data_IF_751844654350
#
_entry.id   IF_751844654350
#
_cell.length_a   1.000
_cell.length_b   1.000
_cell.length_c   1.000
_cell.angle_alpha   90.00
_cell.angle_beta   90.00
_cell.angle_gamma   90.00
#
_symmetry.space_group_name_H-M   'P 1'
#
loop_
_entity.id
_entity.type
_entity.pdbx_description
1 polymer ?
#
# COMPACT_ATOMS: atom_id res chain seq x y z
N UNK A 1 2.59 -1.97 -27.33
CA UNK A 1 2.56 -2.40 -26.31
C UNK A 1 2.59 -1.26 -25.49
N UNK A 2 1.43 -1.04 -24.38
CA UNK A 2 1.41 0.30 -23.05
C UNK A 2 2.94 -0.04 -22.74
N UNK A 3 3.80 1.09 -21.92
CA UNK A 3 4.88 1.09 -21.22
C UNK A 3 4.57 1.15 -20.02
N UNK A 4 4.54 0.31 -18.71
CA UNK A 4 4.58 0.70 -17.27
C UNK A 4 5.88 1.14 -16.85
N UNK A 5 5.29 2.35 -16.71
CA UNK A 5 6.48 2.98 -15.72
C UNK A 5 6.91 3.03 -14.25
N UNK A 6 7.49 2.80 -13.09
CA UNK A 6 6.98 3.01 -11.87
C UNK A 6 8.55 3.62 -11.68
N UNK A 7 8.28 4.99 -10.78
CA UNK A 7 9.35 5.65 -9.78
C UNK A 7 8.91 6.20 -8.85
N UNK A 8 9.95 6.83 -8.24
CA UNK A 8 9.41 7.50 -6.67
C UNK A 8 8.48 8.63 -7.16
N UNK A 9 7.07 8.53 -6.06
CA UNK A 9 6.92 9.83 -5.84
C UNK A 9 7.36 10.99 -6.08
N UNK A 10 7.27 12.16 -6.43
CA UNK A 10 7.54 13.56 -6.11
C UNK A 10 6.11 14.51 -5.42
N UNK A 11 6.36 15.40 -4.64
CA UNK A 11 5.50 16.50 -4.40
C UNK A 11 4.23 16.90 -5.69
N UNK A 12 4.70 16.80 -6.91
CA UNK A 12 4.29 16.98 -8.55
C UNK A 12 3.02 16.22 -8.08
N UNK A 13 3.50 14.53 -8.06
CA UNK A 13 2.30 13.97 -8.08
C UNK A 13 1.23 13.59 -7.35
N UNK A 14 1.06 14.59 -6.25
CA UNK A 14 0.30 14.87 -5.02
C UNK A 14 -1.35 14.58 -5.13
N UNK A 15 -1.67 15.29 -6.75
CA UNK A 15 -3.00 15.51 -6.71
C UNK A 15 -3.33 13.77 -7.40
N UNK A 16 -2.28 13.45 -8.32
CA UNK A 16 -2.69 11.80 -8.88
C UNK A 16 -2.91 11.06 -7.59
N UNK A 17 -1.66 11.27 -7.13
CA UNK A 17 -1.92 10.25 -5.35
C UNK A 17 -3.52 10.38 -4.56
N UNK A 18 -3.89 11.04 -4.73
CA UNK A 18 -5.13 11.74 -4.13
C UNK A 18 -6.03 10.88 -4.84
N UNK A 19 -6.50 11.64 -5.85
CA UNK A 19 -7.30 10.83 -6.93
C UNK A 19 -7.15 9.19 -6.92
N UNK A 20 -6.15 8.71 -6.82
CA UNK A 20 -5.89 7.40 -7.40
C UNK A 20 -6.38 6.44 -5.55
N UNK A 21 -6.38 7.16 -4.38
CA UNK A 21 -6.58 6.58 -3.48
C UNK A 21 -7.94 6.33 -2.89
N UNK A 22 -9.02 7.57 -3.65
CA UNK A 22 -10.10 7.57 -3.52
C UNK A 22 -10.92 6.14 -3.73
N UNK A 23 -10.35 5.33 -5.05
CA UNK A 23 -10.80 3.95 -5.30
C UNK A 23 -10.45 3.39 -4.30
N UNK A 24 -9.26 2.91 -3.65
CA UNK A 24 -9.22 2.38 -2.21
C UNK A 24 -9.97 2.83 -1.12
N UNK A 25 -10.50 3.81 -0.97
CA UNK A 25 -10.96 4.49 0.43
C UNK A 25 -12.36 4.07 0.15
N UNK A 26 -13.29 4.44 -1.36
CA UNK A 26 -14.12 3.67 -1.14
C UNK A 26 -14.55 2.32 -1.38
N UNK A 27 -13.51 1.47 -1.55
CA UNK A 27 -13.74 0.17 -1.48
C UNK A 27 -13.42 -0.83 0.10
N UNK A 28 -12.82 0.37 0.81
CA UNK A 28 -12.36 0.13 2.40
C UNK A 28 -13.88 0.24 3.03
N UNK A 29 -14.16 1.62 2.76
CA UNK A 29 -16.09 2.23 3.23
C UNK A 29 -16.97 1.01 2.94
N UNK A 30 -17.19 0.46 1.80
CA UNK A 30 -17.82 -0.44 1.00
C UNK A 30 -17.72 -1.76 2.19
N UNK A 31 -16.30 -2.04 2.15
CA UNK A 31 -16.76 -3.48 3.11
C UNK A 31 -16.81 -3.22 4.68
N UNK A 32 -16.08 -2.57 5.06
CA UNK A 32 -15.74 -1.77 6.75
C UNK A 32 -16.55 -0.29 7.10
N UNK A 33 -18.13 -0.18 6.70
CA UNK A 33 -18.36 1.30 7.28
C UNK A 33 -18.22 1.76 8.29
N UNK A 34 -18.32 0.64 9.49
CA UNK A 34 -17.85 1.14 10.77
C UNK A 34 -16.43 1.64 11.00
N UNK A 35 -15.51 1.54 10.25
CA UNK A 35 -14.28 1.72 10.34
C UNK A 35 -13.58 2.61 9.55
N UNK A 36 -14.11 2.95 8.30
CA UNK A 36 -13.66 3.51 7.55
C UNK A 36 -14.79 4.75 7.01
N UNK A 37 -13.99 6.16 7.41
CA UNK A 37 -14.62 7.29 6.23
C UNK A 37 -15.26 6.89 4.75
N UNK A 38 -16.26 7.42 4.74
CA UNK A 38 -16.87 6.84 3.35
C UNK A 38 -16.20 8.02 2.24
N UNK A 39 -15.80 9.01 2.17
CA UNK A 39 -14.44 9.57 1.93
C UNK A 39 -13.65 10.44 2.75
N UNK A 40 -12.62 10.59 1.91
CA UNK A 40 -11.22 11.20 2.50
C UNK A 40 -11.22 12.68 1.97
N UNK A 41 -10.72 13.62 3.24
CA UNK A 41 -11.03 15.04 2.36
C UNK A 41 -10.07 14.99 1.84
N UNK A 42 -9.72 15.77 0.45
CA UNK A 42 -8.74 15.84 -0.02
C UNK A 42 -7.44 16.84 0.27
N UNK A 43 -7.79 17.60 0.95
CA UNK A 43 -6.41 18.76 1.42
C UNK A 43 -5.90 17.64 2.49
N UNK A 44 -6.53 17.38 3.69
CA UNK A 44 -6.06 15.98 4.46
C UNK A 44 -5.25 15.55 3.92
N UNK A 45 -5.35 14.82 2.75
CA UNK A 45 -5.11 13.49 2.09
C UNK A 45 -3.43 13.90 1.61
N UNK A 46 -3.52 15.10 0.74
CA UNK A 46 -2.56 15.78 0.13
C UNK A 46 -1.10 16.16 0.93
N UNK A 47 -1.76 16.63 2.44
CA UNK A 47 -1.04 17.20 3.02
C UNK A 47 -0.50 15.89 3.93
N UNK A 48 -1.17 14.74 4.05
CA UNK A 48 -0.67 13.82 4.90
C UNK A 48 0.21 13.04 3.76
N UNK A 49 0.18 13.02 2.79
CA UNK A 49 1.02 12.26 1.39
C UNK A 49 2.26 13.06 1.63
N UNK A 50 2.10 14.53 1.90
CA UNK A 50 3.62 14.96 1.77
C UNK A 50 4.64 15.05 3.30
N UNK A 51 3.40 14.31 4.01
CA UNK A 51 4.44 14.12 5.25
C UNK A 51 5.00 12.86 4.85
N UNK A 52 4.66 12.09 4.19
CA UNK A 52 5.02 10.73 4.20
C UNK A 52 6.56 10.92 3.16
N UNK A 53 5.59 11.55 1.84
CA UNK A 53 7.45 12.01 1.03
C UNK A 53 8.71 12.63 2.06
N UNK A 54 8.15 13.30 2.51
CA UNK A 54 9.67 14.25 3.47
C UNK A 54 10.09 12.42 4.32
N UNK A 55 9.93 11.61 4.77
CA UNK A 55 10.21 10.84 5.57
C UNK A 55 10.81 9.79 5.11
N UNK A 56 12.78 9.60 5.57
CA UNK A 56 13.05 8.79 5.14
C UNK A 56 13.14 7.15 4.89
N UNK A 57 12.02 7.07 6.42
CA UNK A 57 12.05 5.42 6.08
C UNK A 57 10.49 5.12 5.00
N UNK A 58 9.95 6.06 4.44
CA UNK A 58 8.88 5.59 3.71
C UNK A 58 9.34 5.37 1.93
N UNK A 59 8.60 4.93 1.55
CA UNK A 59 8.82 4.57 0.25
C UNK A 59 7.44 4.88 -0.99
N UNK A 60 7.12 5.79 -1.51
CA UNK A 60 5.88 6.33 -1.85
C UNK A 60 6.18 5.94 -3.49
N UNK A 61 5.78 5.08 -4.43
CA UNK A 61 6.17 5.01 -5.87
C UNK A 61 4.45 5.41 -6.42
N UNK A 62 4.93 5.84 -8.04
CA UNK A 62 3.75 5.92 -8.83
C UNK A 62 3.88 4.66 -9.84
N UNK A 63 3.29 4.32 -10.49
CA UNK A 63 3.19 3.81 -11.65
C UNK A 63 2.05 4.21 -12.73
N UNK A 64 2.63 4.45 -13.80
CA UNK A 64 2.20 5.63 -14.97
C UNK A 64 2.48 3.92 -16.21
N UNK A 65 1.64 4.35 -16.86
CA UNK A 65 1.11 3.90 -18.14
C UNK A 65 0.64 4.82 -19.12
N UNK A 66 1.79 4.84 -20.43
CA UNK A 66 1.62 5.90 -21.12
C UNK A 66 2.00 6.96 -20.85
N UNK A 67 2.78 7.42 -19.80
CA UNK A 67 2.58 9.18 -18.76
C UNK A 67 1.48 9.41 -18.65
N UNK A 68 0.24 8.60 -17.86
CA UNK A 68 -0.51 8.62 -17.30
C UNK A 68 -0.87 7.53 -16.18
N UNK A 69 -0.68 8.59 -14.77
CA UNK A 69 -0.95 8.16 -13.09
C UNK A 69 -2.05 6.61 -13.37
N UNK A 70 -1.79 5.18 -13.24
CA UNK A 70 -1.99 4.06 -13.25
C UNK A 70 -2.76 3.66 -11.72
N UNK A 71 -1.38 3.70 -11.04
CA UNK A 71 -1.67 2.94 -9.58
C UNK A 71 -0.15 3.54 -8.67
N UNK A 72 -0.33 3.60 -7.31
CA UNK A 72 0.33 3.57 -6.18
C UNK A 72 0.70 2.45 -5.46
N UNK A 73 2.26 2.91 -4.87
CA UNK A 73 2.28 1.87 -3.66
C UNK A 73 3.18 2.72 -2.58
N UNK A 74 2.58 2.52 -1.42
CA UNK A 74 3.41 2.59 -0.22
C UNK A 74 3.20 1.75 0.36
N UNK A 75 5.36 1.97 1.36
CA UNK A 75 5.45 1.26 2.17
C UNK A 75 6.32 2.32 2.96
N UNK A 76 6.96 1.18 4.14
CA UNK A 76 7.84 1.89 5.27
C UNK A 76 8.56 0.89 6.00
N UNK A 77 9.80 1.44 6.15
CA UNK A 77 10.69 0.83 6.68
C UNK A 77 10.43 0.83 8.35
N UNK A 78 10.48 -0.07 8.92
CA UNK A 78 9.28 -0.28 10.81
C UNK A 78 10.64 -0.42 11.29
N UNK A 79 11.18 0.01 12.85
CA UNK A 79 11.83 -0.77 13.49
C UNK A 79 11.06 -1.12 14.54
N UNK A 80 11.43 -2.32 15.02
CA UNK A 80 10.37 -3.14 16.12
C UNK A 80 11.57 -3.13 17.01
N UNK A 81 11.95 -2.16 18.49
CA UNK A 81 12.53 -2.77 19.62
C UNK A 81 12.14 -4.29 20.13
N UNK A 82 13.05 -4.48 21.00
CA UNK A 82 12.90 -5.88 21.74
C UNK A 82 12.21 -5.73 23.00
N UNK A 83 11.15 -6.36 23.41
CA UNK A 83 10.41 -6.07 24.05
C UNK A 83 10.48 -7.54 25.50
N UNK A 84 10.35 -7.52 26.31
CA UNK A 84 10.65 -9.16 27.57
C UNK A 84 9.60 -10.23 26.27
N UNK A 85 8.94 -9.93 25.44
CA UNK A 85 8.15 -11.23 24.15
C UNK A 85 8.61 -11.18 23.43
N UNK A 86 9.35 -10.44 22.92
CA UNK A 86 9.71 -10.17 21.41
C UNK A 86 11.13 -9.97 20.95
N UNK A 87 11.68 -10.39 19.88
CA UNK A 87 12.62 -9.83 19.74
C UNK A 87 12.85 -8.46 18.60
N UNK A 88 13.76 -7.91 18.86
CA UNK A 88 14.01 -6.93 17.96
C UNK A 88 13.74 -7.27 16.54
N UNK A 89 13.65 -6.60 16.03
CA UNK A 89 13.26 -6.89 14.30
C UNK A 89 13.36 -5.28 13.39
N UNK A 90 13.50 -5.63 12.27
CA UNK A 90 13.53 -4.56 11.29
C UNK A 90 12.37 -5.18 10.17
N UNK A 91 11.48 -4.39 9.46
CA UNK A 91 10.67 -5.22 8.79
C UNK A 91 9.97 -4.00 7.58
N UNK A 92 10.12 -4.46 6.37
CA UNK A 92 9.24 -3.50 5.00
C UNK A 92 7.68 -3.50 5.40
N UNK A 93 7.02 -2.31 5.85
CA UNK A 93 5.60 -2.99 5.92
C UNK A 93 4.77 -1.64 4.71
N UNK A 94 4.00 -2.85 3.62
CA UNK A 94 3.36 -2.13 3.12
C UNK A 94 1.95 -1.34 3.14
N UNK A 95 1.65 -0.24 3.36
CA UNK A 95 0.65 0.59 3.89
C UNK A 95 -0.97 0.41 2.77
N UNK A 96 -0.08 1.25 1.36
CA UNK A 96 -0.81 0.79 0.13
C UNK A 96 -0.44 0.20 -1.05
N UNK A 97 -1.49 -0.41 -1.53
CA UNK A 97 -0.98 -0.85 -2.99
C UNK A 97 -2.75 -1.02 -4.03
N UNK A 98 -2.31 -0.10 -4.94
CA UNK A 98 -3.88 0.62 -5.37
C UNK A 98 -3.55 0.68 -6.52
N UNK A 99 -4.65 0.46 -7.49
CA UNK A 99 -4.38 0.74 -9.42
C UNK A 99 -5.92 1.12 -9.72
N UNK A 100 -5.69 2.31 -10.59
CA UNK A 100 -7.18 2.77 -10.92
C UNK A 100 -7.61 1.85 -11.84
N UNK A 101 -9.02 1.45 -11.68
CA UNK A 101 -9.98 0.47 -11.90
C UNK A 101 -9.76 0.62 -13.53
N UNK A 102 -9.54 1.68 -14.21
CA UNK A 102 -8.94 1.73 -15.79
C UNK A 102 -7.87 1.17 -16.22
N UNK A 103 -6.84 0.68 -15.35
CA UNK A 103 -5.73 0.28 -15.90
C UNK A 103 -5.85 -1.19 -15.22
N UNK A 104 -6.85 -1.64 -14.11
CA UNK A 104 -6.36 -3.49 -13.53
C UNK A 104 -6.28 -4.38 -14.79
N UNK A 105 -6.21 -5.40 -14.26
CA UNK A 105 -5.43 -6.33 -14.62
C UNK A 105 -4.57 -6.42 -15.86
N UNK A 106 -3.27 -5.32 -15.91
CA UNK A 106 -2.70 -5.09 -16.95
C UNK A 106 -1.19 -5.36 -15.76
N UNK A 107 -0.96 -5.98 -14.76
CA UNK A 107 0.12 -6.56 -14.05
C UNK A 107 0.48 -5.18 -12.90
N UNK A 108 -0.04 -4.21 -13.27
CA UNK A 108 0.33 -2.75 -12.59
C UNK A 108 0.80 -3.16 -10.90
N UNK A 109 -0.68 -3.54 -10.37
CA UNK A 109 0.12 -4.16 -8.87
C UNK A 109 1.38 -5.07 -8.67
N UNK A 110 1.37 -5.77 -9.35
CA UNK A 110 2.55 -6.93 -9.10
C UNK A 110 3.68 -6.24 -9.67
N UNK A 111 3.71 -5.66 -10.87
CA UNK A 111 5.29 -4.40 -11.33
C UNK A 111 5.75 -3.49 -9.60
N UNK A 112 4.59 -2.98 -9.31
CA UNK A 112 4.27 -2.19 -7.80
C UNK A 112 5.43 -2.90 -7.07
N UNK A 113 4.58 -4.21 -6.26
CA UNK A 113 4.86 -4.84 -5.31
C UNK A 113 6.76 -5.68 -5.96
N UNK A 114 6.89 -6.19 -6.83
CA UNK A 114 8.28 -6.50 -7.45
C UNK A 114 9.38 -5.23 -7.29
N UNK A 115 8.85 -3.93 -6.98
CA UNK A 115 9.42 -3.16 -7.35
C UNK A 115 9.92 -2.80 -5.62
N UNK A 116 8.90 -2.32 -5.04
CA UNK A 116 8.68 -2.46 -3.36
C UNK A 116 9.60 -3.64 -2.85
N UNK A 117 9.83 -5.03 -2.78
CA UNK A 117 10.22 -6.00 -2.29
C UNK A 117 11.82 -5.65 -3.07
N UNK A 118 12.21 -5.33 -4.34
CA UNK A 118 13.30 -5.50 -4.48
C UNK A 118 14.20 -3.92 -3.41
N UNK A 119 13.90 -3.40 -3.33
CA UNK A 119 13.90 -1.79 -2.57
C UNK A 119 14.06 -2.74 -1.34
N UNK A 120 12.91 -3.68 -0.57
CA UNK A 120 13.46 -4.07 0.62
C UNK A 120 14.80 -5.35 0.45
N UNK A 121 14.59 -6.24 -0.67
CA UNK A 121 15.73 -6.58 -0.61
C UNK A 121 16.91 -5.77 -0.72
N UNK A 122 17.14 -4.70 -1.32
CA UNK A 122 18.58 -3.75 -1.30
C UNK A 122 18.84 -3.37 -0.17
N UNK A 123 17.90 -2.94 1.02
CA UNK A 123 17.77 -2.95 2.18
C UNK A 123 18.45 -3.91 3.36
N UNK A 124 18.98 -5.05 2.78
CA UNK A 124 18.91 -6.26 3.81
C UNK A 124 17.74 -6.22 4.46
N UNK A 125 16.31 -6.21 4.03
CA UNK A 125 15.15 -6.48 4.69
C UNK A 125 15.01 -7.71 4.25
N UNK A 126 14.43 -8.83 5.37
CA UNK A 126 14.44 -10.26 5.03
C UNK A 126 12.84 -10.49 4.62
N UNK A 127 11.84 -9.60 5.55
CA UNK A 127 10.14 -9.54 5.65
C UNK A 127 9.52 -8.33 4.96
N UNK A 128 9.01 -9.00 3.93
CA UNK A 128 7.95 -7.85 3.69
C UNK A 128 6.57 -8.25 4.26
N UNK A 129 5.86 -7.23 4.99
CA UNK A 129 4.43 -7.41 6.09
C UNK A 129 3.38 -6.41 5.27
N UNK A 130 2.37 -6.92 5.75
CA UNK A 130 1.29 -6.12 4.85
C UNK A 130 -0.18 -6.46 5.65
N UNK A 131 -0.83 -5.62 5.71
CA UNK A 131 -2.71 -5.97 6.25
C UNK A 131 -3.60 -6.05 5.45
N UNK A 132 -4.34 -7.16 4.83
CA UNK A 132 -5.70 -7.44 3.98
C UNK A 132 -6.50 -7.59 5.00
N UNK A 133 -7.57 -6.93 4.10
CA UNK A 133 -8.74 -7.14 5.16
C UNK A 133 -9.63 -8.52 4.62
N UNK A 134 -9.84 -9.33 5.79
CA UNK A 134 -10.63 -10.44 5.33
C UNK A 134 -11.85 -10.67 4.46
N UNK A 135 -12.15 -9.40 4.32
CA UNK A 135 -13.83 -9.05 3.34
C UNK A 135 -12.97 -9.08 2.37
N UNK A 136 -11.99 -8.66 1.92
CA UNK A 136 -11.28 -8.32 0.59
C UNK A 136 -11.00 -9.03 0.10
N UNK A 137 -11.25 -10.04 -0.54
CA UNK A 137 -11.26 -11.22 -1.50
C UNK A 137 -10.15 -10.86 -2.32
N UNK A 138 -10.47 -10.23 -3.47
CA UNK A 138 -9.03 -9.20 -4.24
C UNK A 138 -7.90 -9.69 -3.51
N UNK A 139 -7.92 -9.00 -2.55
CA UNK A 139 -6.35 -7.92 -2.32
C UNK A 139 -5.87 -9.76 -1.67
N UNK A 140 -6.91 -10.37 -0.84
CA UNK A 140 -6.40 -12.11 -0.27
C UNK A 140 -5.65 -12.81 -1.64
N UNK A 141 -6.39 -12.65 -2.82
CA UNK A 141 -5.96 -13.93 -3.44
C UNK A 141 -4.93 -13.16 -4.63
N UNK A 142 -4.73 -11.89 -4.19
CA UNK A 142 -3.68 -11.10 -4.93
C UNK A 142 -2.16 -11.41 -4.22
N UNK A 143 -2.03 -11.71 -2.89
CA UNK A 143 -1.07 -11.90 -1.95
C UNK A 143 -0.49 -12.85 -2.08
N UNK A 144 -1.61 -13.92 -1.63
CA UNK A 144 -1.69 -15.27 -1.60
C UNK A 144 -1.11 -15.99 -2.77
N UNK A 145 -1.20 -15.08 -3.94
CA UNK A 145 -0.57 -15.52 -5.58
C UNK A 145 0.78 -15.10 -5.50
N UNK A 146 1.17 -13.91 -4.76
CA UNK A 146 2.75 -13.21 -4.70
C UNK A 146 3.26 -14.05 -3.67
N UNK A 147 2.63 -15.00 -2.89
CA UNK A 147 3.82 -15.74 -1.92
C UNK A 147 3.47 -15.32 -0.63
N UNK A 148 2.52 -14.10 -0.29
CA UNK A 148 2.63 -13.61 1.05
C UNK A 148 1.57 -15.09 1.71
N UNK A 149 1.76 -15.22 2.98
CA UNK A 149 1.26 -16.43 3.69
C UNK A 149 0.74 -15.37 4.99
N UNK A 150 -0.45 -15.72 5.99
CA UNK A 150 -0.91 -15.16 7.00
C UNK A 150 0.44 -15.29 8.14
N UNK A 151 -0.01 -14.21 8.69
CA UNK A 151 1.13 -13.99 9.51
C UNK A 151 0.95 -13.75 10.60
N UNK A 152 -0.56 -13.46 10.99
CA UNK A 152 -1.61 -13.10 12.38
C UNK A 152 -3.03 -12.53 11.70
N UNK A 153 -3.75 -13.42 12.80
CA UNK A 153 -5.20 -12.82 12.91
C UNK A 153 -6.08 -12.40 13.82
N UNK A 154 -6.31 -11.31 13.30
CA UNK A 154 -7.32 -10.61 14.12
C UNK A 154 -8.42 -10.47 14.41
N UNK A 155 -9.03 -10.79 15.58
CA UNK A 155 -10.52 -11.27 15.37
C UNK A 155 -11.45 -10.62 16.26
N UNK A 156 -12.68 -9.90 15.85
CA UNK A 156 -13.65 -8.86 16.47
C UNK A 156 -14.62 -9.56 16.63
N UNK A 157 -15.51 -8.86 17.84
CA UNK A 157 -17.06 -9.50 18.64
C UNK A 157 -17.54 -8.73 18.59
N UNK A 158 -18.81 -8.33 18.26
CA UNK A 158 -19.42 -7.19 18.49
C UNK A 158 -20.28 -7.76 20.28
N UNK A 159 -20.01 -6.58 20.85
CA UNK A 159 -20.92 -7.01 22.55
C UNK A 159 -21.99 -5.73 22.23
N UNK A 160 -23.33 -6.79 22.02
CA UNK A 160 -24.39 -6.15 22.08
C UNK A 160 -24.94 -4.70 23.22
#
# INVERSE_FOLDING_TARGET
MSSIAIRPAVDTDIPALVALNAGVQALHAALSPEIFKPAVDPVELASFLRGVLDQPAHRLLLAEVDGAAAGYGWAEIQDRAETPFALARRRFYLHHLAVDPAFRRRGIAAALLDVLEGEARALGLETVVLDAWAANAGAQAFFAAAGYAPLNLTRAKRLG
#
